data_IF_487797052828
#
_entry.id   IF_487797052828
#
_cell.length_a   1.000
_cell.length_b   1.000
_cell.length_c   1.000
_cell.angle_alpha   90.00
_cell.angle_beta   90.00
_cell.angle_gamma   90.00
#
_symmetry.space_group_name_H-M   'P 1'
#
loop_
_entity.id
_entity.type
_entity.pdbx_description
1 polymer ?
#
# COMPACT_ATOMS: atom_id res chain seq x y z
N UNK A 1 -24.26 -11.44 0.31
CA UNK A 1 -24.29 -9.92 0.83
C UNK A 1 -23.53 -9.89 2.04
N UNK A 2 -23.38 -10.12 2.87
CA UNK A 2 -22.45 -9.58 4.13
C UNK A 2 -21.15 -10.12 3.59
N UNK A 3 -20.47 -10.97 2.79
CA UNK A 3 -18.79 -11.09 2.84
C UNK A 3 -18.66 -9.83 1.73
N UNK A 4 -19.38 -9.59 0.50
CA UNK A 4 -19.38 -8.83 -0.41
C UNK A 4 -19.10 -7.18 0.42
N UNK A 5 -19.80 -6.75 0.99
CA UNK A 5 -19.87 -5.78 1.95
C UNK A 5 -18.62 -5.77 2.89
N UNK A 6 -18.36 -6.72 3.80
CA UNK A 6 -16.84 -6.74 4.16
C UNK A 6 -15.75 -6.11 3.59
N UNK A 7 -15.38 -7.60 2.60
CA UNK A 7 -15.21 -7.30 1.03
C UNK A 7 -14.62 -5.35 0.47
N UNK A 8 -15.84 -4.94 0.41
CA UNK A 8 -15.84 -3.43 -0.35
C UNK A 8 -15.13 -2.92 0.65
N UNK A 9 -15.87 -3.00 1.78
CA UNK A 9 -15.23 -1.74 2.80
C UNK A 9 -13.89 -1.86 3.19
N UNK A 10 -13.74 -3.26 3.86
CA UNK A 10 -11.50 -3.52 3.81
C UNK A 10 -10.68 -3.02 2.57
N UNK A 11 -11.18 -2.98 1.58
CA UNK A 11 -10.58 -2.77 0.44
C UNK A 11 -10.67 -1.21 0.66
N UNK A 12 -11.86 -0.44 0.76
CA UNK A 12 -11.88 1.18 0.81
C UNK A 12 -11.13 1.66 1.91
N UNK A 13 -11.19 0.75 3.10
CA UNK A 13 -10.49 1.78 4.17
C UNK A 13 -8.52 1.08 3.44
N UNK A 14 -8.60 -0.01 3.30
CA UNK A 14 -6.78 0.03 2.56
C UNK A 14 -6.38 1.31 1.23
N UNK A 15 -7.74 1.41 0.50
CA UNK A 15 -7.73 2.69 -0.11
C UNK A 15 -7.50 3.76 0.58
N UNK A 16 -7.98 4.44 1.54
CA UNK A 16 -7.72 5.40 2.43
C UNK A 16 -6.55 5.50 3.11
N UNK A 17 -5.74 4.14 3.35
CA UNK A 17 -4.28 4.13 4.32
C UNK A 17 -3.60 4.12 2.95
N UNK A 18 -3.77 3.98 1.91
CA UNK A 18 -2.55 4.40 0.67
C UNK A 18 -2.66 6.10 0.07
N UNK A 19 -3.75 6.41 -0.04
CA UNK A 19 -4.16 8.14 -0.15
C UNK A 19 -3.32 8.47 1.22
N UNK A 20 -3.75 8.16 2.96
CA UNK A 20 -2.83 9.40 3.48
C UNK A 20 -1.21 8.89 3.80
N UNK A 21 -0.72 7.66 2.99
CA UNK A 21 0.40 7.48 3.03
C UNK A 21 1.28 8.44 1.74
N UNK A 22 0.26 8.48 0.39
CA UNK A 22 0.49 9.24 -0.33
C UNK A 22 0.50 10.90 -0.34
N UNK A 23 -0.10 11.38 0.89
CA UNK A 23 0.23 12.67 1.47
C UNK A 23 1.48 12.73 2.36
N UNK A 24 1.34 11.36 3.36
CA UNK A 24 2.80 11.70 4.00
C UNK A 24 4.01 11.53 3.09
N UNK A 25 4.24 10.87 1.82
CA UNK A 25 5.38 11.18 1.32
C UNK A 25 5.71 12.30 0.12
N UNK A 26 4.36 12.60 0.15
CA UNK A 26 4.69 14.31 -0.70
C UNK A 26 4.79 15.38 0.17
N UNK A 27 4.37 15.58 1.03
CA UNK A 27 4.48 16.29 2.25
C UNK A 27 5.45 16.42 3.90
N UNK A 28 5.29 15.43 4.27
CA UNK A 28 5.73 15.30 5.57
C UNK A 28 7.22 14.12 5.69
N UNK A 29 7.12 13.27 5.04
CA UNK A 29 8.32 12.74 4.93
C UNK A 29 9.53 13.17 4.65
N UNK A 30 10.49 12.82 5.54
CA UNK A 30 11.94 13.96 5.60
C UNK A 30 12.98 13.06 4.65
N UNK A 31 14.02 13.95 3.66
CA UNK A 31 14.35 13.10 2.78
C UNK A 31 15.39 11.73 3.25
N UNK A 32 15.65 11.96 4.50
CA UNK A 32 16.26 10.02 5.30
C UNK A 32 16.16 10.20 6.36
N UNK A 33 15.43 8.81 6.92
CA UNK A 33 15.30 8.89 8.15
C UNK A 33 15.74 8.02 8.73
N UNK A 34 16.17 7.82 10.27
CA UNK A 34 17.33 7.06 10.72
C UNK A 34 17.37 5.48 10.43
N UNK A 35 16.23 5.19 9.62
CA UNK A 35 16.76 3.60 9.05
C UNK A 35 17.12 3.39 8.19
N UNK A 36 17.14 4.44 7.18
CA UNK A 36 17.26 4.80 5.64
C UNK A 36 19.26 4.82 5.81
N UNK A 37 19.69 5.32 7.12
CA UNK A 37 21.11 5.99 7.61
C UNK A 37 21.56 4.21 7.66
N UNK A 38 21.04 3.94 8.85
CA UNK A 38 21.46 2.41 9.35
C UNK A 38 21.78 1.62 7.69
N UNK A 39 20.30 1.44 7.15
CA UNK A 39 20.60 0.92 5.82
C UNK A 39 22.17 1.02 4.96
N UNK A 40 22.43 1.99 5.04
CA UNK A 40 23.04 3.20 3.97
C UNK A 40 24.63 2.73 4.60
N UNK A 41 25.14 2.06 5.87
CA UNK A 41 25.77 2.01 6.75
C UNK A 41 26.25 3.76 6.59
N UNK A 42 26.09 4.73 6.51
CA UNK A 42 26.46 6.32 6.67
C UNK A 42 25.78 7.30 7.53
N UNK A 43 26.31 8.60 7.77
CA UNK A 43 26.56 9.59 8.94
C UNK A 43 25.69 10.62 7.77
N UNK A 44 25.13 11.62 8.40
CA UNK A 44 24.19 12.41 8.20
C UNK A 44 25.25 13.51 7.44
N UNK A 45 26.35 13.69 8.45
CA UNK A 45 27.44 14.77 7.71
C UNK A 45 28.06 14.17 6.62
N UNK A 46 28.36 12.61 6.61
CA UNK A 46 29.11 12.39 5.73
C UNK A 46 28.48 12.40 4.38
N UNK A 47 26.93 12.18 4.69
CA UNK A 47 26.30 12.29 2.95
C UNK A 47 25.75 13.64 2.91
N UNK A 48 26.16 14.63 3.99
CA UNK A 48 26.02 16.05 3.19
C UNK A 48 27.32 16.73 2.72
N UNK A 49 28.21 15.93 2.98
CA UNK A 49 30.14 16.91 2.24
C UNK A 49 29.71 15.57 0.83
N UNK A 50 29.71 14.61 0.97
CA UNK A 50 29.67 13.59 -0.37
C UNK A 50 29.00 13.85 -1.25
N UNK A 51 27.60 14.12 -1.07
CA UNK A 51 26.17 14.07 -1.76
C UNK A 51 25.65 14.98 -1.33
N UNK A 52 25.89 16.88 -1.49
CA UNK A 52 24.99 17.53 -0.93
C UNK A 52 23.71 17.47 -1.52
N UNK A 53 23.43 17.25 -2.94
CA UNK A 53 22.52 17.36 -3.89
C UNK A 53 21.21 15.98 -3.66
N UNK A 54 21.64 15.09 -2.97
CA UNK A 54 21.09 13.84 -2.74
C UNK A 54 19.55 14.50 -2.00
N UNK A 55 20.34 15.12 -0.72
CA UNK A 55 18.75 15.50 0.34
C UNK A 55 18.13 16.67 -0.41
N UNK A 56 18.56 17.19 -1.32
CA UNK A 56 17.50 18.08 -1.98
C UNK A 56 16.84 17.48 -3.29
N UNK A 57 17.20 16.21 -3.93
CA UNK A 57 17.01 15.28 -4.86
C UNK A 57 15.77 14.61 -3.87
N UNK A 58 15.84 13.83 -3.05
CA UNK A 58 15.03 12.49 -2.23
C UNK A 58 13.63 12.87 -2.14
N UNK A 59 13.63 14.64 -1.35
CA UNK A 59 11.99 15.06 -1.24
C UNK A 59 11.36 14.94 -2.56
N UNK A 60 12.00 15.43 -3.75
CA UNK A 60 11.27 15.37 -4.87
C UNK A 60 11.00 14.21 -5.41
N UNK A 61 12.17 13.03 -5.04
CA UNK A 61 11.06 11.99 -5.71
C UNK A 61 9.86 11.14 -4.76
N UNK A 62 10.18 11.47 -3.24
CA UNK A 62 9.13 11.34 -2.84
C UNK A 62 7.71 11.70 -2.74
N UNK A 63 8.07 13.29 -3.23
CA UNK A 63 6.40 13.75 -3.70
C UNK A 63 6.12 13.39 -5.17
N UNK A 64 7.07 12.78 -5.92
CA UNK A 64 6.01 12.08 -7.48
C UNK A 64 5.74 10.69 -6.74
N UNK A 65 6.85 10.12 -5.71
CA UNK A 65 6.04 8.94 -5.43
C UNK A 65 4.25 8.82 -4.59
N UNK A 66 4.45 10.01 -4.04
CA UNK A 66 3.19 10.44 -2.93
C UNK A 66 2.42 10.77 -3.83
N UNK A 67 2.37 11.02 -5.14
CA UNK A 67 1.25 11.57 -6.04
C UNK A 67 1.03 10.47 -6.47
N UNK A 68 2.24 9.25 -7.18
CA UNK A 68 1.17 7.84 -7.65
C UNK A 68 0.51 7.10 -6.15
N UNK A 69 1.02 7.34 -5.33
CA UNK A 69 0.21 6.61 -4.01
C UNK A 69 -0.93 6.60 -3.56
N UNK A 70 -1.49 8.06 -4.02
CA UNK A 70 -2.79 9.28 -3.33
C UNK A 70 -3.97 8.76 -4.81
N UNK A 71 -2.90 8.38 -5.70
CA UNK A 71 -3.82 8.22 -7.09
C UNK A 71 -4.55 6.91 -6.77
N UNK A 72 -3.18 6.14 -6.57
CA UNK A 72 -3.33 4.79 -6.66
C UNK A 72 -4.78 4.25 -5.22
N UNK A 73 -4.35 5.16 -4.09
CA UNK A 73 -5.61 4.92 -3.50
C UNK A 73 -6.73 5.31 -3.22
N UNK A 74 -7.12 6.19 -4.34
CA UNK A 74 -8.18 7.15 -5.09
C UNK A 74 -8.91 6.36 -5.94
N UNK A 75 -8.10 5.35 -7.14
CA UNK A 75 -8.56 4.24 -7.54
C UNK A 75 -8.95 2.78 -6.80
N UNK A 76 -8.40 2.77 -5.84
CA UNK A 76 -8.66 1.54 -5.17
C UNK A 76 -10.50 2.35 -4.16
N UNK A 77 -10.18 2.94 -3.46
CA UNK A 77 -11.69 3.54 -3.11
C UNK A 77 -12.68 3.57 -4.20
N UNK A 78 -12.39 3.97 -5.48
CA UNK A 78 -13.33 3.93 -6.24
C UNK A 78 -13.67 2.61 -6.80
N UNK A 79 -12.72 1.98 -6.66
CA UNK A 79 -13.02 0.54 -7.18
C UNK A 79 -13.84 -0.57 -6.12
N UNK A 80 -13.45 -0.38 -5.42
CA UNK A 80 -14.08 -0.39 -3.80
C UNK A 80 -15.94 -0.19 -3.87
N UNK A 81 -16.27 0.61 -3.97
CA UNK A 81 -17.53 1.33 -3.87
C UNK A 81 -18.24 0.77 -5.15
N UNK A 82 -17.13 0.60 -6.05
CA UNK A 82 -18.10 0.53 -7.78
C UNK A 82 -18.09 -0.91 -8.15
N UNK A 83 -17.16 -1.55 -8.82
CA UNK A 83 -17.13 -2.88 -9.66
C UNK A 83 -16.82 -4.08 -8.78
N UNK A 84 -15.75 -3.63 -7.51
CA UNK A 84 -15.55 -4.95 -6.51
C UNK A 84 -16.93 -5.45 -5.90
N UNK A 85 -17.99 -4.49 -6.15
CA UNK A 85 -19.16 -4.97 -5.67
C UNK A 85 -20.23 -5.93 -6.33
N UNK A 86 -19.90 -6.15 -7.50
CA UNK A 86 -20.91 -7.04 -8.59
C UNK A 86 -20.08 -8.72 -8.69
N UNK A 87 -19.26 -8.60 -7.66
CA UNK A 87 -19.21 -10.12 -7.60
C UNK A 87 -18.46 -10.86 -9.10
N UNK A 88 -17.65 -9.79 -9.74
CA UNK A 88 -17.06 -10.63 -11.34
C UNK A 88 -15.39 -10.99 -10.61
N UNK A 89 -15.03 -11.91 -11.72
CA UNK A 89 -13.92 -12.16 -11.20
C UNK A 89 -12.84 -11.25 -11.61
N UNK A 90 -13.13 -10.38 -12.54
CA UNK A 90 -11.80 -9.58 -12.86
C UNK A 90 -11.09 -8.49 -12.01
N UNK A 91 -12.17 -7.72 -11.27
CA UNK A 91 -11.73 -6.80 -10.22
C UNK A 91 -10.92 -7.03 -8.74
N UNK A 92 -11.36 -8.96 -8.66
CA UNK A 92 -10.81 -9.35 -7.89
C UNK A 92 -9.72 -9.94 -7.55
N UNK A 93 -9.18 -9.95 -9.20
CA UNK A 93 -7.87 -10.46 -9.89
C UNK A 93 -6.82 -9.21 -9.97
N UNK A 94 -7.51 -8.09 -10.31
CA UNK A 94 -6.76 -6.86 -10.34
C UNK A 94 -6.09 -5.85 -8.65
N UNK A 95 -7.29 -6.29 -7.88
CA UNK A 95 -7.35 -6.26 -6.70
C UNK A 95 -5.80 -7.22 -5.93
N UNK A 96 -6.11 -8.22 -5.94
CA UNK A 96 -4.92 -9.16 -5.72
C UNK A 96 -3.99 -8.58 -6.30
N UNK A 97 -3.69 -8.92 -8.00
CA UNK A 97 -2.33 -8.77 -8.36
C UNK A 97 -1.44 -7.30 -7.86
N UNK A 98 -2.47 -6.15 -8.08
CA UNK A 98 -2.18 -4.39 -7.71
C UNK A 98 -1.49 -4.48 -6.35
N UNK A 99 -2.16 -5.49 -5.14
CA UNK A 99 -1.96 -4.90 -3.61
C UNK A 99 -1.43 -6.05 -3.29
N UNK A 100 -0.54 -6.80 -4.25
CA UNK A 100 0.26 -7.87 -3.81
C UNK A 100 2.01 -7.24 -4.33
N UNK A 101 1.61 -6.18 -5.81
CA UNK A 101 2.53 -5.44 -6.12
C UNK A 101 3.01 -4.28 -5.37
N UNK A 102 1.87 -3.50 -4.90
CA UNK A 102 2.21 -2.22 -4.29
C UNK A 102 2.75 -2.96 -2.41
N UNK A 103 1.37 -3.18 -1.93
CA UNK A 103 1.67 -3.53 -0.63
C UNK A 103 2.10 -4.06 0.03
N UNK A 104 2.12 -5.29 -0.57
CA UNK A 104 2.76 -6.95 -0.35
C UNK A 104 4.39 -6.54 -0.59
N UNK A 105 4.93 -5.84 -1.92
CA UNK A 105 5.84 -5.53 -1.53
C UNK A 105 6.72 -4.49 -0.85
N UNK A 106 5.86 -3.70 -0.67
CA UNK A 106 6.04 -2.76 0.48
C UNK A 106 6.53 -3.32 1.79
N UNK A 107 5.72 -4.26 2.21
CA UNK A 107 5.78 -5.01 3.35
C UNK A 107 7.18 -5.65 3.77
N UNK A 108 7.55 -6.00 2.07
CA UNK A 108 9.05 -6.98 1.96
C UNK A 108 10.07 -6.19 2.07
N UNK A 109 9.90 -5.17 1.27
CA UNK A 109 11.45 -4.09 1.45
C UNK A 109 11.53 -3.58 2.76
N UNK A 110 10.27 -3.01 3.68
CA UNK A 110 10.61 -2.74 4.71
C UNK A 110 11.09 -3.85 6.00
N UNK A 111 10.83 -4.84 5.61
CA UNK A 111 11.40 -5.93 6.35
C UNK A 111 13.08 -5.98 5.86
N UNK A 112 13.51 -6.14 4.83
CA UNK A 112 14.79 -6.14 4.22
C UNK A 112 15.55 -5.13 4.51
N UNK A 113 14.79 -3.87 4.65
CA UNK A 113 15.91 -2.94 5.31
C UNK A 113 16.08 -2.70 6.66
N UNK A 114 15.57 -3.30 7.73
CA UNK A 114 14.72 -3.53 9.31
C UNK A 114 14.22 -2.23 9.50
N UNK A 115 13.37 -1.85 8.77
CA UNK A 115 12.89 -0.57 9.32
C UNK A 115 11.90 -0.28 10.37
N UNK A 116 12.29 0.40 11.45
CA UNK A 116 11.13 0.77 12.42
C UNK A 116 9.80 0.45 12.49
N UNK A 117 9.15 0.72 11.03
CA UNK A 117 7.88 0.86 11.03
C UNK A 117 7.44 -0.13 10.31
N UNK A 118 8.03 -1.54 10.05
CA UNK A 118 8.19 -2.74 9.32
C UNK A 118 6.84 -3.73 10.11
N UNK A 119 6.29 -3.20 11.17
CA UNK A 119 5.23 -3.96 11.52
C UNK A 119 3.97 -3.46 11.07
N UNK A 120 4.72 -1.89 11.88
CA UNK A 120 3.29 -1.08 11.11
C UNK A 120 2.70 -0.80 9.60
N UNK A 121 3.40 -0.91 8.74
CA UNK A 121 3.49 -0.92 6.99
C UNK A 121 2.76 -2.48 7.09
N UNK A 122 3.09 -3.34 8.00
CA UNK A 122 2.83 -4.95 7.24
C UNK A 122 1.27 -5.03 7.99
N UNK A 123 0.53 -4.08 9.30
CA UNK A 123 -0.57 -3.86 9.22
C UNK A 123 -1.65 -3.33 8.58
N UNK A 124 -0.65 -2.71 7.80
CA UNK A 124 -1.42 -1.82 6.41
C UNK A 124 -1.90 -2.36 5.54
N UNK A 125 -1.65 -3.96 5.84
CA UNK A 125 -2.04 -4.76 4.01
C UNK A 125 -3.14 -5.82 4.82
N UNK A 126 -3.46 -5.77 5.86
CA UNK A 126 -4.13 -6.23 6.14
C UNK A 126 -6.06 -6.09 5.97
N UNK A 127 -6.06 -4.44 5.31
CA UNK A 127 -7.44 -4.37 5.35
C UNK A 127 -7.40 -5.21 3.66
N UNK A 128 -6.32 -5.15 2.53
CA UNK A 128 -6.45 -6.03 1.41
C UNK A 128 -6.44 -7.04 1.93
N UNK A 129 -5.70 -7.54 2.80
CA UNK A 129 -6.12 -9.48 2.70
C UNK A 129 -7.38 -9.87 3.07
N UNK A 130 -7.75 -8.89 3.91
CA UNK A 130 -9.50 -8.95 4.32
C UNK A 130 -10.27 -8.70 3.10
N UNK A 131 -10.06 -8.37 2.34
CA UNK A 131 -10.77 -7.85 1.52
C UNK A 131 -10.71 -9.25 -0.13
N UNK A 132 -9.49 -9.62 -0.03
CA UNK A 132 -9.45 -10.61 -0.98
C UNK A 132 -9.83 -11.96 -0.29
N UNK A 133 -9.92 -12.26 0.88
CA UNK A 133 -10.16 -13.75 1.81
C UNK A 133 -11.89 -13.37 1.77
N UNK A 134 -12.42 -12.44 1.72
CA UNK A 134 -13.84 -12.23 1.86
C UNK A 134 -14.20 -12.23 0.90
N UNK A 135 -14.11 -12.00 -0.50
CA UNK A 135 -14.43 -12.30 -1.90
C UNK A 135 -13.89 -13.50 -2.28
N UNK A 136 -13.13 -14.18 -2.27
CA UNK A 136 -12.60 -15.71 -2.46
C UNK A 136 -13.68 -16.40 -1.33
N UNK A 137 -14.02 -16.10 -0.36
CA UNK A 137 -14.82 -16.98 0.18
C UNK A 137 -16.56 -16.62 -0.03
N UNK A 138 -16.71 -15.95 -0.91
CA UNK A 138 -18.07 -14.86 -0.91
C UNK A 138 -18.62 -15.92 -2.82
N UNK A 139 -17.36 -15.99 -3.38
CA UNK A 139 -17.28 -16.91 -4.80
C UNK A 139 -17.49 -18.64 -4.21
N UNK A 140 -16.77 -19.11 -3.48
CA UNK A 140 -16.95 -20.36 -3.10
C UNK A 140 -18.51 -21.13 -2.42
N UNK A 141 -18.98 -20.19 -1.72
CA UNK A 141 -20.42 -20.31 -1.27
C UNK A 141 -21.33 -19.99 -2.01
N UNK A 142 -21.62 -19.13 -3.97
CA UNK A 142 -21.79 -19.19 -5.03
C UNK A 142 -22.10 -20.48 -5.45
N UNK A 143 -20.26 -20.73 -5.78
CA UNK A 143 -20.37 -21.93 -6.08
C UNK A 143 -20.82 -23.77 -5.74
N UNK A 144 -20.93 -23.59 -4.57
CA UNK A 144 -22.08 -24.86 -3.88
C UNK A 144 -23.32 -24.54 -3.57
N UNK A 145 -23.28 -23.43 -3.81
CA UNK A 145 -25.12 -23.13 -3.95
C UNK A 145 -25.49 -23.81 -5.39
N UNK A 146 -24.89 -23.93 -6.39
CA UNK A 146 -24.95 -24.05 -7.95
C UNK A 146 -25.03 -25.86 -8.06
N UNK A 147 -23.95 -26.55 -7.26
CA UNK A 147 -23.99 -27.72 -6.93
C UNK A 147 -24.51 -28.83 -6.11
#
# INVERSE_FOLDING_TARGET
MRAVRVASGSLGVGGLIVMAMGIYFAFLRPALLPEDLRYLGASMAGLQTAAPGLLRWLPRVFGVLGGFLFATGLLTVHLAVTSFRSGEPLPLAVVATSGAASMGWMAVTNFRIDSDFKWLLLAFVLPWLLAVASSLVAEMRVFKAQS
#
